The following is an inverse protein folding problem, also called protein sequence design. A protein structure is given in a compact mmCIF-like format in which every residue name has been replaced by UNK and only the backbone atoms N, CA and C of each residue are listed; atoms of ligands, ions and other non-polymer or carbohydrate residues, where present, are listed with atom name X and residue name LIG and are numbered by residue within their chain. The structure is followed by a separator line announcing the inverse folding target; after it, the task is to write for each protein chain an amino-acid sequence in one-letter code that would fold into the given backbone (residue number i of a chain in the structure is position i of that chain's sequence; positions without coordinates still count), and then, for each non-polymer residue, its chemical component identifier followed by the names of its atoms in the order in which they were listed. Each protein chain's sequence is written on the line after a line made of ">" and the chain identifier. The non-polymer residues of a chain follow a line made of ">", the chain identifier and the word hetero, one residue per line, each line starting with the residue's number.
data_IF_767304455459
#
_entry.id   IF_767304455459
#
_cell.length_a   1.000
_cell.length_b   1.000
_cell.length_c   1.000
_cell.angle_alpha   90.00
_cell.angle_beta   90.00
_cell.angle_gamma   90.00
#
_symmetry.space_group_name_H-M   'P 1'
#
loop_
_entity.id
_entity.type
_entity.pdbx_description
1 polymer ?
#
# COMPACT_ATOMS: atom_id res chain seq x y z
N UNK A 1 -0.88 -23.83 -1.61
CA UNK A 1 -0.75 -23.13 -2.63
C UNK A 1 0.21 -23.10 -3.53
N UNK A 2 0.48 -23.13 -5.12
CA UNK A 2 2.08 -23.49 -5.22
C UNK A 2 2.28 -22.04 -5.80
N UNK A 3 3.87 -21.11 -5.18
CA UNK A 3 4.21 -20.12 -5.26
C UNK A 3 4.60 -19.80 -6.65
N UNK A 4 4.32 -19.05 -6.97
CA UNK A 4 5.07 -18.87 -8.76
C UNK A 4 6.32 -18.40 -8.69
N UNK A 5 7.09 -19.00 -9.16
CA UNK A 5 8.43 -18.44 -9.69
C UNK A 5 9.20 -19.73 -10.42
N UNK A 6 10.56 -19.26 -11.20
CA UNK A 6 10.73 -18.34 -11.86
C UNK A 6 11.22 -18.60 -13.28
N UNK A 7 10.71 -18.69 -14.12
CA UNK A 7 11.20 -18.18 -15.05
C UNK A 7 9.89 -18.35 -16.19
N UNK A 8 9.78 -17.43 -17.23
CA UNK A 8 8.77 -17.14 -18.40
C UNK A 8 6.77 -16.75 -17.77
N UNK A 9 7.14 -16.75 -16.28
CA UNK A 9 5.81 -16.22 -15.69
C UNK A 9 5.54 -15.04 -15.96
N UNK A 10 4.21 -14.89 -15.95
CA UNK A 10 3.61 -13.47 -16.19
C UNK A 10 4.00 -12.89 -15.14
N UNK A 11 3.96 -11.35 -15.01
CA UNK A 11 4.80 -10.38 -14.43
C UNK A 11 3.86 -10.37 -13.18
N UNK A 12 5.00 -10.59 -11.66
CA UNK A 12 4.63 -10.21 -10.38
C UNK A 12 3.94 -9.07 -10.54
N UNK A 13 2.52 -9.41 -9.59
CA UNK A 13 1.18 -8.42 -9.48
C UNK A 13 1.42 -7.60 -7.79
N UNK A 14 1.67 -6.06 -7.77
CA UNK A 14 1.91 -5.61 -6.08
C UNK A 14 0.54 -4.71 -6.55
N UNK A 15 -0.10 -5.08 -5.45
CA UNK A 15 -1.05 -3.60 -4.65
C UNK A 15 -0.39 -2.95 -3.78
N UNK A 16 -0.39 -1.59 -4.46
CA UNK A 16 -0.19 -0.29 -3.09
C UNK A 16 -1.39 0.00 -2.88
N UNK A 17 -1.30 0.20 -1.33
CA UNK A 17 -2.72 0.70 -0.64
C UNK A 17 -2.42 1.90 -0.14
N UNK A 18 -3.12 2.96 0.10
CA UNK A 18 -2.63 4.54 0.68
C UNK A 18 -4.13 4.38 1.83
N UNK A 19 -4.13 4.46 2.74
CA UNK A 19 -5.04 4.71 3.80
C UNK A 19 -5.50 6.57 3.83
N UNK A 20 -6.46 6.62 5.15
CA UNK A 20 -6.78 8.19 5.02
C UNK A 20 -6.12 9.35 4.86
N UNK A 21 -6.11 10.50 4.33
CA UNK A 21 -5.22 11.29 4.38
C UNK A 21 -4.30 11.61 3.62
N UNK A 22 -3.95 10.15 2.90
CA UNK A 22 -2.53 10.25 2.06
C UNK A 22 -2.75 10.68 0.55
N UNK A 23 -4.28 11.01 0.38
CA UNK A 23 -4.79 11.64 -0.51
C UNK A 23 -4.07 13.08 -0.52
N UNK A 24 -3.94 13.68 0.27
CA UNK A 24 -3.61 14.83 0.50
C UNK A 24 -2.00 15.24 0.59
N UNK A 25 -1.58 14.04 0.58
CA UNK A 25 0.71 14.30 0.34
C UNK A 25 0.41 15.44 -0.80
N UNK A 26 1.74 16.61 -0.09
CA UNK A 26 2.13 17.69 -1.15
C UNK A 26 1.35 18.98 -0.88
N UNK A 27 -0.05 18.31 -0.06
CA UNK A 27 -0.75 19.95 -0.04
C UNK A 27 -0.67 20.10 1.73
N UNK A 28 -0.22 19.65 2.47
CA UNK A 28 -0.13 19.83 3.46
C UNK A 28 1.01 19.68 4.28
N UNK A 29 1.03 21.19 5.42
CA UNK A 29 2.60 20.56 5.96
C UNK A 29 3.68 20.43 5.08
N UNK A 30 4.43 20.99 4.15
CA UNK A 30 5.16 20.52 3.20
C UNK A 30 6.91 20.25 4.23
N UNK A 31 7.18 21.23 5.02
CA UNK A 31 8.20 20.44 5.77
C UNK A 31 8.36 19.58 7.35
N UNK A 32 7.17 18.98 6.97
CA UNK A 32 6.74 17.70 7.53
C UNK A 32 6.48 16.56 7.33
N UNK A 33 5.76 16.42 5.78
CA UNK A 33 5.32 15.45 5.38
C UNK A 33 6.31 15.44 3.64
N UNK A 34 7.09 16.33 3.14
CA UNK A 34 7.99 16.68 2.30
C UNK A 34 6.86 17.21 0.96
N UNK A 35 7.58 17.92 -0.47
CA UNK A 35 6.62 17.92 -1.30
C UNK A 35 6.03 16.79 -2.13
N UNK A 36 6.74 15.77 -2.12
CA UNK A 36 6.32 15.10 -2.99
C UNK A 36 4.44 14.58 -2.91
N UNK A 37 4.17 14.53 -3.74
CA UNK A 37 2.76 14.01 -4.04
C UNK A 37 2.19 13.00 -4.13
N UNK A 38 1.61 12.31 -3.98
CA UNK A 38 0.66 10.69 -3.96
C UNK A 38 1.08 10.49 -5.56
N UNK A 39 0.91 11.96 -6.36
CA UNK A 39 1.24 11.34 -7.84
C UNK A 39 2.43 11.47 -8.21
N UNK A 40 3.33 11.84 -7.51
CA UNK A 40 5.15 11.54 -7.96
C UNK A 40 5.25 10.39 -7.04
N UNK A 41 4.93 9.95 -5.98
CA UNK A 41 5.03 8.53 -5.61
C UNK A 41 4.17 7.51 -6.60
N UNK A 42 3.57 7.99 -7.27
CA UNK A 42 2.62 6.43 -7.89
C UNK A 42 3.76 6.57 -9.55
N UNK A 43 3.68 7.57 -9.47
CA UNK A 43 5.12 7.50 -10.89
C UNK A 43 6.25 7.21 -10.63
N UNK A 44 6.90 7.15 -9.71
CA UNK A 44 8.60 6.61 -9.19
C UNK A 44 8.20 5.44 -8.90
N UNK A 45 7.35 4.79 -8.16
CA UNK A 45 7.21 3.38 -8.09
C UNK A 45 6.32 2.64 -9.25
N UNK A 46 5.83 3.11 -10.62
CA UNK A 46 5.54 2.93 -11.77
C UNK A 46 6.80 2.52 -12.62
N UNK A 47 7.69 3.35 -12.78
CA UNK A 47 8.72 3.93 -13.17
C UNK A 47 9.68 2.48 -12.77
N UNK A 48 10.25 2.29 -11.13
CA UNK A 48 10.63 1.17 -10.63
C UNK A 48 9.99 -0.40 -10.81
N UNK A 49 8.64 -0.11 -10.87
CA UNK A 49 8.03 -1.36 -11.53
C UNK A 49 8.05 -1.97 -12.72
N UNK A 50 8.22 -0.86 -13.79
CA UNK A 50 8.43 -1.72 -14.91
C UNK A 50 9.70 -1.83 -15.63
N UNK A 51 10.50 -1.31 -14.52
CA UNK A 51 11.92 -1.83 -14.83
C UNK A 51 12.44 -3.29 -14.52
N UNK A 52 11.62 -3.53 -12.85
CA UNK A 52 11.60 -4.81 -12.22
C UNK A 52 10.88 -5.96 -13.19
N UNK A 53 10.46 -5.60 -14.03
CA UNK A 53 9.26 -6.33 -14.73
C UNK A 53 7.91 -6.77 -13.70
N UNK A 54 7.74 -5.73 -13.08
CA UNK A 54 6.49 -5.93 -11.90
C UNK A 54 5.34 -4.81 -12.49
N UNK A 55 4.00 -5.93 -12.51
CA UNK A 55 2.53 -5.05 -12.43
C UNK A 55 2.25 -4.66 -11.01
N UNK A 56 2.28 -2.59 -11.35
CA UNK A 56 1.72 -2.08 -9.91
C UNK A 56 0.53 -1.45 -9.99
N UNK A 57 -0.77 -1.92 -9.31
CA UNK A 57 -1.92 -1.43 -9.21
C UNK A 57 -2.00 0.04 -7.50
N UNK A 58 -2.62 0.65 -8.07
CA UNK A 58 -2.67 1.93 -6.72
C UNK A 58 -3.99 2.04 -6.46
N UNK A 59 -4.54 2.01 -5.13
CA UNK A 59 -5.88 2.27 -4.59
C UNK A 59 -5.40 2.87 -3.12
N UNK A 60 -6.42 4.12 -3.23
CA UNK A 60 -6.44 4.94 -2.21
C UNK A 60 -7.82 5.60 -1.47
N UNK A 61 -8.03 5.18 0.14
CA UNK A 61 -8.89 5.47 0.21
C UNK A 61 -9.16 6.20 1.67
N UNK A 62 -10.51 6.82 2.55
CA UNK A 62 -10.32 7.33 3.19
C UNK A 62 -11.43 6.56 4.74
N UNK A 63 -11.54 5.59 3.71
CA UNK A 63 -12.90 4.45 4.52
C UNK A 63 -12.07 3.26 4.57
N UNK A 64 -12.16 2.98 5.94
CA UNK A 64 -11.64 1.43 6.49
C UNK A 64 -12.30 0.70 5.76
N UNK A 65 -13.55 0.43 5.70
CA UNK A 65 -14.21 -0.69 5.08
C UNK A 65 -14.30 -0.84 3.42
N UNK A 66 -13.69 0.21 2.60
CA UNK A 66 -13.11 0.40 1.76
C UNK A 66 -11.69 -0.34 1.39
N UNK A 67 -10.42 -0.17 2.61
CA UNK A 67 -9.59 -1.11 2.47
C UNK A 67 -9.62 -2.38 2.05
N UNK A 68 -10.63 -2.68 3.69
CA UNK A 68 -10.54 -4.27 3.70
C UNK A 68 -11.39 -4.95 2.16
N UNK A 69 -12.08 -4.14 1.96
CA UNK A 69 -12.86 -4.94 0.87
C UNK A 69 -12.12 -4.61 -0.13
N UNK A 70 -10.99 -3.95 -0.68
CA UNK A 70 -9.89 -3.65 -1.15
C UNK A 70 -9.13 -4.98 -1.34
N UNK A 71 -8.69 -5.26 -0.02
CA UNK A 71 -8.05 -6.21 0.34
C UNK A 71 -8.15 -7.68 0.27
N UNK A 72 -9.47 -8.05 0.82
CA UNK A 72 -10.17 -9.01 0.19
C UNK A 72 -10.49 -9.56 -1.40
N UNK A 73 -10.80 -8.59 -1.77
CA UNK A 73 -10.62 -8.79 -3.11
C UNK A 73 -9.37 -8.98 -4.16
N UNK A 74 -7.46 -8.23 -3.84
CA UNK A 74 -6.70 -8.49 -4.12
C UNK A 74 -6.06 -9.65 -3.93
N UNK A 75 -6.82 -10.52 -2.96
CA UNK A 75 -6.21 -11.44 -2.48
C UNK A 75 -6.15 -12.35 -3.37
N UNK A 76 -6.92 -12.72 -4.56
CA UNK A 76 -6.95 -13.50 -5.73
C UNK A 76 -6.43 -13.17 -6.80
N UNK A 77 -5.80 -12.05 -6.74
CA UNK A 77 -5.40 -11.27 -8.23
C UNK A 77 -3.72 -10.58 -8.30
N UNK A 78 -3.46 -10.37 -7.02
CA UNK A 78 -2.20 -9.66 -6.38
C UNK A 78 -1.23 -10.95 -5.61
N UNK A 79 0.01 -10.71 -5.99
CA UNK A 79 0.68 -11.83 -5.10
C UNK A 79 1.29 -10.97 -3.47
N UNK A 80 1.33 -9.58 -3.79
CA UNK A 80 1.65 -9.35 -2.50
C UNK A 80 1.05 -7.46 -2.71
N UNK A 81 0.84 -7.21 -1.45
CA UNK A 81 0.60 -5.57 -1.03
C UNK A 81 1.78 -4.97 -0.33
N UNK A 82 1.17 -3.98 -0.33
CA UNK A 82 2.29 -2.61 -0.11
C UNK A 82 0.96 -1.79 0.85
N UNK A 83 1.20 -2.09 2.24
CA UNK A 83 0.15 -0.95 3.02
C UNK A 83 0.70 0.36 3.68
N UNK A 84 0.42 1.45 3.38
CA UNK A 84 0.59 2.73 4.59
C UNK A 84 -0.91 2.88 4.61
N UNK A 85 -1.23 2.35 6.30
CA UNK A 85 -2.56 2.72 6.92
C UNK A 85 -3.21 3.88 7.36
N UNK A 86 -1.90 4.42 7.13
CA UNK A 86 -1.92 6.19 8.04
C UNK A 86 -3.03 6.40 9.30
N UNK A 87 -3.69 6.86 9.86
CA UNK A 87 -3.80 6.38 10.95
C UNK A 87 -4.27 4.93 11.38
N UNK A 88 -4.52 4.48 10.77
CA UNK A 88 -5.26 3.18 11.21
C UNK A 88 -4.87 2.45 11.55
N UNK A 89 -3.28 2.48 11.33
CA UNK A 89 -2.11 1.54 12.06
C UNK A 89 -2.25 1.97 13.22
N UNK A 90 -2.80 2.72 13.50
CA UNK A 90 -2.67 2.99 15.77
C UNK A 90 -3.94 2.38 15.97
N UNK A 91 -5.15 2.05 15.54
CA UNK A 91 -6.71 1.84 16.21
C UNK A 91 -7.49 0.36 15.18
N UNK A 92 -6.93 0.59 14.10
CA UNK A 92 -7.56 -0.44 13.65
C UNK A 92 -7.43 -2.09 13.62
N UNK A 93 -8.49 -3.00 14.58
CA UNK A 93 -8.41 -4.01 14.84
C UNK A 93 -9.28 -4.29 13.29
N UNK A 94 -10.06 -4.10 12.80
CA UNK A 94 -10.78 -4.91 11.61
C UNK A 94 -9.75 -4.70 10.51
N UNK A 95 -8.66 -3.75 10.13
CA UNK A 95 -7.93 -4.01 9.15
C UNK A 95 -6.63 -5.02 9.42
N UNK A 96 -6.42 -5.42 10.71
CA UNK A 96 -5.76 -6.10 11.16
C UNK A 96 -5.96 -7.63 10.91
N UNK A 97 -7.56 -7.70 11.17
CA UNK A 97 -7.92 -9.37 11.09
C UNK A 97 -8.20 -9.07 9.16
N UNK A 98 -8.42 -8.28 8.71
CA UNK A 98 -8.87 -8.51 7.39
C UNK A 98 -6.90 -8.78 6.44
N UNK A 99 -5.85 -8.26 7.00
CA UNK A 99 -4.43 -8.45 6.67
C UNK A 99 -4.31 -10.01 7.14
N UNK A 100 -4.48 -10.41 7.90
CA UNK A 100 -4.53 -11.70 8.69
C UNK A 100 -5.40 -12.48 7.51
N UNK A 101 -6.69 -12.71 7.42
CA UNK A 101 -7.06 -13.26 6.76
C UNK A 101 -7.04 -13.36 5.08
N UNK A 102 -6.19 -12.64 4.37
CA UNK A 102 -5.94 -12.17 2.77
C UNK A 102 -4.95 -13.80 2.63
N UNK A 103 -4.11 -13.88 3.53
CA UNK A 103 -3.17 -14.97 3.68
C UNK A 103 -2.00 -14.50 1.95
N UNK A 104 -1.74 -13.15 1.28
CA UNK A 104 -0.77 -13.26 0.60
C UNK A 104 0.17 -11.69 1.42
N UNK A 105 1.71 -11.95 0.72
CA UNK A 105 2.25 -10.93 1.60
C UNK A 105 1.88 -9.42 1.78
N UNK A 106 1.96 -8.80 2.77
CA UNK A 106 2.19 -7.60 3.40
C UNK A 106 2.52 -6.77 3.96
N UNK A 107 3.30 -6.11 3.14
CA UNK A 107 4.51 -4.69 3.66
C UNK A 107 3.66 -4.11 4.12
N UNK A 108 4.11 -3.43 5.60
CA UNK A 108 3.39 -2.11 5.97
C UNK A 108 4.68 -0.65 5.87
N UNK A 109 3.88 0.10 5.58
CA UNK A 109 4.85 1.37 5.35
C UNK A 109 4.81 2.65 6.44
N UNK A 110 5.47 3.20 6.72
CA UNK A 110 4.90 4.71 6.89
C UNK A 110 6.15 5.73 5.91
N UNK A 111 5.75 6.66 5.35
CA UNK A 111 6.08 7.73 5.09
C UNK A 111 7.14 9.11 5.83
N UNK A 112 6.43 9.15 7.15
CA UNK A 112 7.31 9.90 8.15
C UNK A 112 7.40 8.66 9.42
N UNK A 113 8.75 9.09 9.81
CA UNK A 113 8.60 8.34 11.41
C UNK A 113 7.89 8.25 12.16
N UNK A 114 7.09 7.09 12.57
CA UNK A 114 5.92 7.08 13.71
C UNK A 114 6.63 7.43 14.56
N UNK A 115 7.50 6.81 15.29
CA UNK A 115 8.33 6.79 16.32
C UNK A 115 8.90 8.14 17.03
N UNK A 116 9.00 9.42 15.72
CA UNK A 116 9.29 10.34 16.53
C UNK A 116 8.34 11.45 16.47
N UNK A 117 7.10 11.12 16.62
CA UNK A 117 5.93 12.07 16.55
C UNK A 117 5.09 11.15 18.11
N UNK A 118 5.79 11.58 19.27
CA UNK A 118 5.10 11.49 20.74
C UNK A 118 4.05 11.14 20.84
N UNK A 119 3.34 10.67 21.79
CA UNK A 119 1.97 10.42 22.20
C UNK A 119 1.35 11.72 22.23
#
# INVERSE_FOLDING_TARGET
>A
MPRRSPSGADPARVLVVYGPNLNLLGEREPQVYGRATMQDINAQLTDLATREGVEVEFFQSNSEGAIIDRLQAARKTVDAVVLNAAALSHYSYALRDAILAIQIPVVEIHITNVLARGE
#
